data_IF_984898736046
#
_entry.id   IF_984898736046
#
_cell.length_a   1.000
_cell.length_b   1.000
_cell.length_c   1.000
_cell.angle_alpha   90.00
_cell.angle_beta   90.00
_cell.angle_gamma   90.00
#
_symmetry.space_group_name_H-M   'P 1'
#
loop_
_entity.id
_entity.type
_entity.pdbx_description
1 polymer ?
#
# COMPACT_ATOMS: atom_id res chain seq x y z
N UNK A 1 6.72 -21.90 -8.87
CA UNK A 1 5.81 -21.06 -9.08
C UNK A 1 6.33 -19.65 -10.00
N UNK A 2 5.80 -20.02 -10.77
CA UNK A 2 6.23 -18.68 -12.23
C UNK A 2 5.61 -17.55 -11.45
N UNK A 3 6.74 -16.25 -10.98
CA UNK A 3 6.32 -15.09 -11.26
C UNK A 3 5.73 -14.37 -12.06
N UNK A 4 4.56 -13.60 -11.92
CA UNK A 4 4.05 -13.08 -13.56
C UNK A 4 4.97 -11.71 -14.24
N UNK A 5 5.73 -11.05 -12.71
CA UNK A 5 6.80 -9.88 -13.48
C UNK A 5 7.93 -10.03 -12.02
N UNK A 6 9.01 -9.69 -12.80
CA UNK A 6 9.73 -8.97 -11.61
C UNK A 6 9.71 -7.76 -11.25
N UNK A 7 10.37 -6.90 -10.70
CA UNK A 7 10.41 -5.63 -9.97
C UNK A 7 12.04 -5.60 -10.18
N UNK A 8 12.73 -5.32 -11.17
CA UNK A 8 13.97 -5.18 -11.45
C UNK A 8 14.37 -3.78 -12.71
N UNK A 9 13.35 -2.89 -13.26
CA UNK A 9 12.89 -1.83 -14.44
C UNK A 9 13.68 -2.59 -15.39
N UNK A 10 13.61 -3.73 -15.80
CA UNK A 10 13.40 -4.45 -17.37
C UNK A 10 11.76 -4.40 -18.04
N UNK A 11 11.03 -3.41 -18.39
CA UNK A 11 9.86 -3.49 -18.68
C UNK A 11 9.68 -3.93 -19.92
N UNK A 12 10.47 -5.14 -20.51
CA UNK A 12 10.01 -5.89 -21.68
C UNK A 12 9.24 -6.88 -21.32
N UNK A 13 8.69 -7.59 -20.26
CA UNK A 13 7.78 -8.48 -20.20
C UNK A 13 6.35 -7.80 -20.11
N UNK A 14 6.51 -6.56 -19.80
CA UNK A 14 5.25 -5.84 -19.90
C UNK A 14 4.46 -5.60 -21.62
N UNK A 15 3.33 -6.14 -21.57
CA UNK A 15 2.55 -6.41 -22.45
C UNK A 15 1.45 -4.90 -22.60
N UNK A 16 1.17 -5.00 -24.24
CA UNK A 16 -0.42 -4.14 -24.71
C UNK A 16 -1.36 -4.59 -23.37
N UNK A 17 -1.87 -6.27 -23.13
CA UNK A 17 -2.63 -6.80 -23.13
C UNK A 17 -2.33 -6.22 -21.79
N UNK A 18 -1.80 -6.11 -20.70
CA UNK A 18 -1.85 -5.83 -19.33
C UNK A 18 -2.06 -4.36 -18.90
N UNK A 19 -1.85 -3.47 -19.91
CA UNK A 19 -3.04 -1.89 -20.28
C UNK A 19 -3.97 -2.36 -18.70
N UNK A 20 -4.14 -1.37 -18.31
CA UNK A 20 -5.50 -0.99 -17.58
C UNK A 20 -5.95 0.48 -18.14
N UNK A 21 -4.98 1.70 -18.58
CA UNK A 21 -5.42 2.25 -19.34
C UNK A 21 -4.27 2.80 -20.05
N UNK A 22 -4.00 4.04 -21.10
CA UNK A 22 -3.35 4.71 -21.65
C UNK A 22 -3.65 6.78 -21.91
N UNK A 23 -3.63 7.29 -21.24
CA UNK A 23 -3.53 8.78 -22.30
C UNK A 23 -2.73 9.12 -22.24
N UNK A 24 -1.54 8.64 -22.97
CA UNK A 24 -0.27 8.91 -23.49
C UNK A 24 0.28 9.97 -22.88
N UNK A 25 0.09 10.33 -21.71
CA UNK A 25 0.94 11.43 -20.55
C UNK A 25 0.98 10.41 -19.77
N UNK A 26 -0.18 9.41 -18.86
CA UNK A 26 -0.39 8.44 -17.97
C UNK A 26 -0.71 6.78 -18.76
N UNK A 27 0.00 6.02 -17.76
CA UNK A 27 -0.85 4.64 -18.19
C UNK A 27 -0.38 3.65 -17.33
N UNK A 28 -1.06 2.95 -16.66
CA UNK A 28 -1.33 2.03 -15.91
C UNK A 28 -1.40 0.57 -16.36
N UNK A 29 -0.54 -0.21 -15.83
CA UNK A 29 -0.50 -1.95 -16.23
C UNK A 29 -0.64 -2.78 -14.95
N UNK A 30 -0.63 -3.68 -14.99
CA UNK A 30 -1.25 -4.63 -13.97
C UNK A 30 -1.40 -5.85 -14.38
N UNK A 31 -0.45 -6.78 -13.46
CA UNK A 31 0.12 -7.82 -13.82
C UNK A 31 -0.24 -8.59 -12.25
N UNK A 32 -0.76 -10.44 -11.94
CA UNK A 32 -0.82 -10.56 -11.00
C UNK A 32 -0.70 -11.92 -10.58
N UNK A 33 -0.07 -12.91 -9.67
CA UNK A 33 -0.34 -14.22 -9.54
C UNK A 33 -1.01 -14.60 -8.09
N UNK A 34 -0.29 -15.48 -7.44
CA UNK A 34 -0.72 -16.19 -6.04
C UNK A 34 -0.29 -14.90 -4.94
N UNK A 35 0.51 -14.03 -5.12
CA UNK A 35 0.96 -13.96 -4.08
C UNK A 35 1.09 -12.20 -3.78
N UNK A 36 1.29 -11.21 -5.29
CA UNK A 36 1.37 -10.40 -5.35
C UNK A 36 0.34 -10.26 -6.56
N UNK A 37 -0.15 -8.65 -6.31
CA UNK A 37 -0.39 -7.45 -7.62
C UNK A 37 0.85 -7.33 -8.13
N UNK A 38 1.10 -6.94 -9.76
CA UNK A 38 2.22 -6.25 -9.84
C UNK A 38 1.25 -5.19 -11.04
N UNK A 39 2.05 -3.51 -10.68
CA UNK A 39 1.86 -2.68 -11.04
C UNK A 39 3.53 -2.36 -11.80
N UNK A 40 2.50 -1.63 -13.24
CA UNK A 40 3.54 -0.60 -13.81
C UNK A 40 2.33 0.62 -14.44
N UNK A 41 3.47 1.63 -13.64
CA UNK A 41 2.40 2.93 -13.92
C UNK A 41 3.48 3.62 -14.67
N UNK A 42 3.13 4.94 -15.48
CA UNK A 42 3.81 6.05 -16.35
C UNK A 42 3.02 6.72 -16.53
N UNK A 43 4.15 8.22 -15.57
CA UNK A 43 4.03 9.18 -15.89
C UNK A 43 5.03 10.36 -16.60
N UNK A 44 4.43 11.04 -17.61
CA UNK A 44 5.33 11.66 -18.10
C UNK A 44 6.29 12.55 -17.64
N UNK A 45 7.07 12.38 -17.27
CA UNK A 45 8.47 13.32 -16.60
C UNK A 45 8.02 12.97 -14.69
N UNK A 46 7.85 12.11 -14.94
CA UNK A 46 8.24 11.19 -13.49
C UNK A 46 9.91 10.99 -13.34
N UNK A 47 10.37 10.80 -13.94
CA UNK A 47 12.04 11.13 -14.22
C UNK A 47 12.45 10.77 -13.00
N UNK A 48 12.26 9.21 -12.69
CA UNK A 48 12.97 8.82 -11.61
C UNK A 48 12.50 9.28 -10.11
N UNK A 49 11.17 9.57 -10.26
CA UNK A 49 10.74 10.04 -8.75
C UNK A 49 10.85 11.27 -8.45
N UNK A 50 11.49 12.18 -9.72
CA UNK A 50 11.50 13.79 -9.67
C UNK A 50 10.11 14.22 -9.11
N UNK A 51 9.17 13.69 -9.11
CA UNK A 51 7.91 13.66 -8.89
C UNK A 51 7.02 12.94 -8.08
N UNK A 52 6.34 13.08 -7.32
CA UNK A 52 5.02 12.37 -6.39
C UNK A 52 3.99 11.86 -7.68
N UNK A 53 3.88 10.17 -7.57
CA UNK A 53 3.01 9.89 -8.07
C UNK A 53 1.59 9.51 -7.61
N UNK A 54 0.38 9.36 -7.55
CA UNK A 54 -0.49 8.87 -6.20
C UNK A 54 -1.25 7.79 -7.35
N UNK A 55 -1.56 6.43 -6.57
CA UNK A 55 -2.18 5.61 -7.81
C UNK A 55 -3.73 5.17 -6.02
N UNK A 56 -4.74 5.66 -6.56
CA UNK A 56 -5.83 5.15 -5.98
C UNK A 56 -6.39 3.81 -5.91
N UNK A 57 -6.32 2.87 -4.92
CA UNK A 57 -7.03 1.78 -5.09
C UNK A 57 -8.86 1.55 -4.55
N UNK A 58 -9.46 0.99 -5.14
CA UNK A 58 -10.86 0.80 -4.78
C UNK A 58 -10.62 -1.21 -4.57
N UNK A 59 -10.65 -1.56 -3.22
CA UNK A 59 -10.95 -3.00 -2.97
C UNK A 59 -12.56 -3.23 -2.64
N UNK A 60 -13.57 -2.38 -2.06
CA UNK A 60 -14.73 -2.90 -1.36
C UNK A 60 -15.64 -1.82 -2.27
N UNK A 61 -16.31 -2.60 -3.07
CA UNK A 61 -17.66 -1.29 -3.86
C UNK A 61 -18.41 -0.72 -2.90
N UNK A 62 -18.55 0.22 -3.15
CA UNK A 62 -19.41 1.44 -2.43
C UNK A 62 -19.07 1.80 -1.03
N UNK A 63 -17.43 1.75 -0.70
CA UNK A 63 -17.08 2.15 0.81
C UNK A 63 -16.02 3.17 -0.03
N UNK A 64 -15.20 3.10 1.00
CA UNK A 64 -14.06 4.17 0.84
C UNK A 64 -14.34 6.03 0.90
N UNK A 65 -13.49 6.62 0.05
CA UNK A 65 -13.51 7.85 0.00
C UNK A 65 -12.86 8.42 -0.76
N UNK A 66 -13.97 9.78 -1.60
CA UNK A 66 -13.54 10.32 -2.65
C UNK A 66 -12.78 11.38 -2.22
N UNK A 67 -12.69 11.41 -0.97
CA UNK A 67 -11.26 12.32 -0.63
C UNK A 67 -10.09 12.09 -0.04
N UNK A 68 -8.78 12.50 -0.24
CA UNK A 68 -7.87 11.90 0.80
C UNK A 68 -7.18 13.46 1.14
N UNK A 69 -7.63 13.64 2.43
CA UNK A 69 -6.98 15.28 3.17
C UNK A 69 -5.48 15.24 3.25
N UNK A 70 -4.79 14.19 3.16
CA UNK A 70 -3.45 13.82 3.38
C UNK A 70 -2.82 14.25 2.34
N UNK A 71 -3.41 14.28 1.24
CA UNK A 71 -2.44 14.77 -0.11
C UNK A 71 -3.85 15.56 -1.20
N UNK A 72 -4.87 16.30 -0.25
CA UNK A 72 -5.60 17.28 -1.57
C UNK A 72 -6.26 16.39 -2.81
N UNK A 73 -6.20 15.12 -2.86
CA UNK A 73 -6.65 14.55 -3.93
C UNK A 73 -8.49 14.19 -3.47
N UNK A 74 -8.64 14.13 -4.74
CA UNK A 74 -10.22 14.39 -5.29
C UNK A 74 -10.37 12.81 -6.35
N UNK A 75 -11.37 11.85 -5.90
CA UNK A 75 -11.19 11.08 -6.69
C UNK A 75 -12.79 10.90 -7.37
N UNK A 76 -12.70 10.40 -8.53
CA UNK A 76 -14.45 10.63 -9.15
C UNK A 76 -14.89 8.98 -8.46
N UNK A 77 -14.52 7.81 -8.36
CA UNK A 77 -14.76 6.82 -7.27
C UNK A 77 -14.46 6.95 -5.92
N UNK A 78 -15.18 6.62 -5.07
CA UNK A 78 -14.39 6.02 -3.87
C UNK A 78 -13.27 5.13 -3.47
N UNK A 79 -12.26 5.46 -2.69
CA UNK A 79 -11.00 4.30 -2.80
C UNK A 79 -10.84 3.85 -1.22
N UNK A 80 -10.32 2.97 -1.02
CA UNK A 80 -9.82 2.36 0.35
C UNK A 80 -8.28 2.38 0.55
N UNK A 81 -7.39 2.82 -0.70
CA UNK A 81 -6.01 2.99 -0.38
C UNK A 81 -5.46 4.20 -1.39
N UNK A 82 -4.49 4.61 -0.80
CA UNK A 82 -4.00 5.67 -1.92
C UNK A 82 -2.36 4.81 -1.64
N UNK A 83 -1.67 4.42 -2.79
CA UNK A 83 -0.71 4.50 -3.08
C UNK A 83 0.17 5.67 -3.47
N UNK A 84 1.11 6.13 -2.45
CA UNK A 84 2.00 7.46 -2.75
C UNK A 84 3.45 6.36 -3.02
N UNK A 85 3.78 7.24 -4.36
CA UNK A 85 5.64 7.10 -4.79
C UNK A 85 6.06 8.13 -4.71
N UNK A 86 6.96 8.70 -3.85
CA UNK A 86 7.27 9.81 -3.24
C UNK A 86 9.11 9.73 -2.72
N UNK A 87 9.20 9.19 -4.02
CA UNK A 87 11.23 8.99 -4.19
C UNK A 87 11.21 8.02 -3.52
N UNK A 88 12.48 7.43 -3.20
CA UNK A 88 12.72 6.24 -2.78
C UNK A 88 12.74 5.90 -1.41
N UNK A 89 12.48 6.53 -0.26
CA UNK A 89 12.70 6.72 1.08
C UNK A 89 11.17 6.74 1.75
N UNK A 90 10.50 7.24 0.99
CA UNK A 90 8.77 8.19 1.19
C UNK A 90 7.69 7.10 0.76
N UNK A 91 8.05 6.44 -0.19
CA UNK A 91 6.96 5.72 -0.98
C UNK A 91 6.24 4.86 0.30
N UNK A 92 4.86 4.74 0.30
CA UNK A 92 3.98 3.74 0.97
C UNK A 92 2.86 3.96 0.21
N UNK A 93 2.09 2.80 0.90
CA UNK A 93 0.46 2.38 1.42
C UNK A 93 -0.32 2.90 2.20
N UNK A 94 -1.20 3.98 1.56
CA UNK A 94 -1.92 4.14 2.87
C UNK A 94 -3.29 3.58 2.32
N UNK A 95 -4.21 3.60 4.27
CA UNK A 95 -5.31 2.36 4.16
C UNK A 95 -6.32 3.85 4.50
N UNK A 96 -7.52 4.11 4.43
CA UNK A 96 -8.50 4.47 4.92
C UNK A 96 -9.01 4.31 6.50
N UNK A 97 -8.90 5.48 7.50
CA UNK A 97 -8.61 5.59 8.17
C UNK A 97 -9.73 4.63 9.04
N UNK A 98 -10.87 4.29 8.53
CA UNK A 98 -11.64 3.14 9.00
C UNK A 98 -11.56 1.70 9.13
N UNK A 99 -10.65 1.49 8.03
CA UNK A 99 -10.11 0.00 8.01
C UNK A 99 -8.78 -0.07 8.80
N UNK A 100 -8.19 0.83 9.65
CA UNK A 100 -7.10 0.59 10.13
C UNK A 100 -7.23 -0.03 11.56
N UNK A 101 -6.40 -1.37 11.20
CA UNK A 101 -6.95 -2.28 12.11
C UNK A 101 -6.16 -2.03 13.21
N UNK A 102 -5.02 -1.16 13.77
CA UNK A 102 -4.13 -0.93 14.96
C UNK A 102 -5.70 -0.27 15.96
N UNK A 103 -6.58 0.66 15.52
CA UNK A 103 -7.73 1.51 16.09
C UNK A 103 -8.56 0.32 17.46
N UNK A 104 -8.44 -0.82 16.66
CA UNK A 104 -9.19 -2.38 17.64
C UNK A 104 -8.56 -2.25 18.68
N UNK A 105 -7.09 -2.31 18.61
CA UNK A 105 -6.07 -2.56 19.73
C UNK A 105 -5.42 -1.31 20.26
N UNK A 106 -6.08 -0.29 20.07
CA UNK A 106 -6.16 0.86 21.05
C UNK A 106 -6.83 0.66 22.35
N UNK A 107 -7.63 0.24 21.86
CA UNK A 107 -8.96 -0.54 23.54
C UNK A 107 -7.81 -0.84 24.37
N UNK A 108 -7.21 -1.88 24.29
CA UNK A 108 -6.07 -2.41 24.93
C UNK A 108 -5.37 -1.87 25.66
N UNK A 109 -4.81 -0.65 24.71
CA UNK A 109 -4.21 0.42 25.67
C UNK A 109 -3.92 1.38 26.14
N UNK A 110 -4.83 2.34 25.82
CA UNK A 110 -5.67 3.29 26.87
C UNK A 110 -6.97 3.15 27.33
N UNK A 111 -7.89 1.93 27.02
CA UNK A 111 -9.12 1.42 28.03
C UNK A 111 -10.24 2.58 27.26
N UNK A 112 -9.98 3.06 25.90
CA UNK A 112 -10.50 4.06 25.94
C UNK A 112 -11.89 3.07 24.77
N UNK A 113 -13.23 2.81 25.53
CA UNK A 113 -14.27 2.13 24.76
C UNK A 113 -14.76 2.94 23.62
N UNK A 114 -14.28 3.73 23.29
CA UNK A 114 -15.24 4.84 21.82
C UNK A 114 -14.07 4.88 20.79
N UNK A 115 -12.69 4.37 21.00
CA UNK A 115 -11.80 4.38 20.03
C UNK A 115 -12.18 2.77 19.27
N UNK A 116 -12.59 1.95 19.71
CA UNK A 116 -13.71 0.96 19.35
C UNK A 116 -14.90 0.74 19.00
N UNK A 117 -15.92 1.64 20.03
CA UNK A 117 -17.20 1.46 19.12
C UNK A 117 -17.52 2.83 18.62
N UNK A 118 -17.08 3.67 18.41
CA UNK A 118 -17.26 5.03 17.62
C UNK A 118 -16.13 4.96 16.17
N UNK A 119 -16.32 3.90 15.56
CA UNK A 119 -15.78 4.37 14.31
C UNK A 119 -15.71 5.28 13.44
N UNK A 120 -14.96 5.76 12.64
CA UNK A 120 -14.56 6.64 11.50
C UNK A 120 -15.98 6.77 10.82
N UNK A 121 -15.98 7.84 10.13
CA UNK A 121 -17.07 7.41 9.00
C UNK A 121 -16.86 6.92 8.12
N UNK A 122 -17.97 5.92 7.25
CA UNK A 122 -17.45 5.52 6.22
C UNK A 122 -16.86 6.07 4.67
N UNK A 123 -16.97 7.28 4.74
CA UNK A 123 -16.40 8.39 4.07
C UNK A 123 -14.98 8.64 4.47
N UNK A 124 -14.64 8.88 5.69
CA UNK A 124 -13.77 9.65 6.05
C UNK A 124 -12.39 9.65 5.23
N UNK A 125 -12.21 11.43 5.06
CA UNK A 125 -11.12 11.50 3.93
C UNK A 125 -9.52 11.49 4.69
N UNK A 126 -9.36 10.71 5.79
CA UNK A 126 -8.02 10.49 6.69
C UNK A 126 -7.77 9.21 5.87
N UNK A 127 -6.36 9.03 5.78
CA UNK A 127 -5.71 7.99 5.46
C UNK A 127 -4.42 7.79 6.23
N UNK A 128 -4.45 6.38 6.62
CA UNK A 128 -3.18 6.21 7.79
C UNK A 128 -2.39 5.19 7.15
N UNK A 129 -1.03 4.97 7.56
CA UNK A 129 0.05 4.23 7.49
C UNK A 129 -0.91 2.85 8.07
N UNK A 130 -0.25 1.94 7.23
CA UNK A 130 -0.93 -0.01 6.86
C UNK A 130 0.31 -0.23 8.30
N UNK A 131 -0.22 -0.31 9.90
CA UNK A 131 0.81 -1.12 10.64
C UNK A 131 0.43 -2.18 11.29
N UNK A 132 1.31 -3.10 11.87
CA UNK A 132 1.26 -4.22 12.62
C UNK A 132 1.77 -3.99 13.75
N UNK A 133 1.06 -4.43 15.08
CA UNK A 133 1.51 -4.68 16.15
C UNK A 133 2.47 -5.51 16.23
N UNK A 134 4.21 -4.98 16.80
CA UNK A 134 4.76 -6.45 17.55
C UNK A 134 4.98 -6.47 18.73
N UNK A 135 4.50 -5.33 19.83
CA UNK A 135 3.98 -5.40 20.91
C UNK A 135 3.21 -4.56 21.14
N UNK A 136 2.55 -5.40 22.01
CA UNK A 136 1.32 -4.30 23.26
C UNK A 136 1.54 -4.31 24.70
N UNK A 137 1.33 -2.96 25.36
CA UNK A 137 1.90 -2.90 26.37
C UNK A 137 0.94 -3.65 27.41
N UNK A 138 1.75 -4.56 28.20
CA UNK A 138 1.40 -5.34 29.32
C UNK A 138 0.97 -4.76 30.64
N UNK A 139 -0.28 -5.02 31.32
CA UNK A 139 -0.31 -4.84 32.69
C UNK A 139 0.49 -6.10 33.53
N UNK A 140 1.34 -4.84 34.45
CA UNK A 140 1.70 -5.71 35.39
C UNK A 140 0.65 -5.84 36.73
N UNK A 141 1.50 -7.67 37.55
CA UNK A 141 0.65 -7.36 39.00
C UNK A 141 0.75 -6.02 40.10
N UNK A 142 1.48 -5.39 39.71
CA UNK A 142 1.65 -4.27 40.48
C UNK A 142 0.97 -2.87 39.98
N UNK A 143 0.01 -3.00 38.89
CA UNK A 143 -0.82 -2.02 38.13
C UNK A 143 0.24 -1.08 37.54
N UNK A 144 0.46 -1.30 37.09
CA UNK A 144 1.82 -0.87 36.53
C UNK A 144 1.67 -1.15 34.74
N UNK A 145 1.92 -1.01 33.76
CA UNK A 145 2.47 -0.86 32.52
C UNK A 145 3.91 -1.59 32.25
N UNK A 146 4.31 -2.60 31.67
CA UNK A 146 5.61 -3.27 31.16
C UNK A 146 6.41 -2.27 30.48
N UNK A 147 5.74 -2.39 29.51
CA UNK A 147 6.40 -1.54 28.05
C UNK A 147 5.19 -0.73 27.49
N UNK A 148 5.41 -0.01 26.26
CA UNK A 148 4.66 1.12 25.65
C UNK A 148 4.80 -0.05 24.25
N UNK A 149 3.37 0.28 23.58
CA UNK A 149 2.85 -0.37 21.90
C UNK A 149 4.43 -0.22 21.04
N UNK A 150 4.92 -1.57 20.55
CA UNK A 150 5.47 -1.01 19.29
C UNK A 150 5.24 -1.65 18.10
N UNK A 151 4.86 -0.89 16.79
CA UNK A 151 4.37 -1.04 15.64
C UNK A 151 5.40 -0.38 14.97
N UNK A 152 5.27 -1.76 13.52
CA UNK A 152 5.85 -1.60 11.90
C UNK A 152 5.32 -1.12 10.96
N UNK A 153 5.27 -0.18 10.45
CA UNK A 153 4.55 -0.15 9.29
C UNK A 153 4.76 -1.06 7.63
N UNK A 154 3.64 -1.49 7.57
CA UNK A 154 4.05 -2.39 6.79
C UNK A 154 3.42 -2.11 5.47
N UNK A 155 2.67 -1.18 4.99
CA UNK A 155 3.03 -0.15 4.16
C UNK A 155 3.96 0.58 3.37
N UNK A 156 5.42 0.61 4.26
CA UNK A 156 5.78 1.44 3.83
C UNK A 156 6.97 -0.06 2.74
N UNK A 157 7.00 1.18 1.62
CA UNK A 157 7.61 0.67 0.53
C UNK A 157 9.35 0.26 0.26
N UNK A 158 10.12 -0.59 -0.06
CA UNK A 158 11.26 -0.83 0.12
C UNK A 158 11.63 -0.13 -1.87
N UNK A 159 12.80 0.72 -1.84
CA UNK A 159 12.63 0.77 -3.41
C UNK A 159 14.55 -0.36 -3.51
N UNK A 160 14.55 -0.92 -4.60
CA UNK A 160 15.21 -1.99 -4.96
C UNK A 160 15.06 -2.48 -6.28
N UNK A 161 16.16 -3.78 -6.57
CA UNK A 161 16.05 -4.51 -7.74
C UNK A 161 15.34 -6.02 -6.76
N UNK A 162 14.27 -6.90 -7.26
CA UNK A 162 13.48 -7.75 -6.56
C UNK A 162 13.71 -8.72 -7.45
N UNK A 163 15.00 -9.17 -8.33
CA UNK A 163 14.76 -9.89 -9.25
C UNK A 163 16.40 -10.75 -8.88
N UNK A 164 15.79 -12.15 -8.27
CA UNK A 164 16.73 -12.91 -8.09
C UNK A 164 17.95 -13.36 -9.04
N UNK A 165 18.12 -12.82 -10.30
CA UNK A 165 19.11 -13.37 -10.99
C UNK A 165 19.87 -11.96 -10.99
N UNK A 166 19.16 -11.08 -10.90
CA UNK A 166 20.14 -9.65 -10.71
C UNK A 166 21.32 -9.46 -10.28
N UNK A 167 22.68 -8.63 -10.45
CA UNK A 167 23.44 -8.69 -9.10
C UNK A 167 23.08 -7.88 -8.07
N UNK A 168 22.33 -7.31 -7.74
CA UNK A 168 21.76 -5.92 -6.87
C UNK A 168 20.23 -6.14 -6.33
N UNK A 169 20.17 -7.74 -6.74
CA UNK A 169 19.08 -8.79 -5.96
C UNK A 169 19.04 -7.97 -4.80
N UNK A 170 17.45 -7.07 -3.79
CA UNK A 170 17.45 -7.32 -2.68
C UNK A 170 15.92 -7.69 -2.93
N UNK A 171 15.50 -8.87 -1.69
CA UNK A 171 14.47 -9.79 -1.20
C UNK A 171 13.41 -8.75 -0.78
N UNK A 172 13.46 -7.90 -0.35
CA UNK A 172 13.19 -7.14 0.82
C UNK A 172 12.09 -5.59 -0.62
N UNK A 173 12.67 -5.44 -1.66
CA UNK A 173 12.07 -4.87 -2.67
C UNK A 173 10.65 -4.90 -3.18
N UNK A 174 10.42 -3.58 -2.88
CA UNK A 174 8.68 -3.42 -3.36
C UNK A 174 8.42 -2.60 -5.16
N UNK A 175 9.49 -2.01 -5.12
CA UNK A 175 9.48 -1.12 -5.88
C UNK A 175 10.45 -0.35 -6.69
N UNK A 176 10.81 -0.46 -8.08
CA UNK A 176 11.81 0.46 -8.04
C UNK A 176 11.64 1.52 -9.86
N UNK A 177 12.67 2.35 -10.02
CA UNK A 177 12.26 3.71 -11.06
C UNK A 177 12.94 2.86 -12.19
N UNK A 178 12.28 2.96 -13.58
CA UNK A 178 12.77 3.13 -14.76
C UNK A 178 12.27 4.18 -15.61
N UNK A 179 12.99 5.71 -15.96
CA UNK A 179 12.90 6.74 -16.32
C UNK A 179 11.31 7.23 -15.98
N UNK A 180 10.22 7.52 -16.97
CA UNK A 180 8.88 7.75 -16.36
C UNK A 180 8.16 6.43 -16.04
N UNK A 181 8.57 5.57 -15.68
CA UNK A 181 7.95 4.81 -15.35
C UNK A 181 8.25 4.07 -14.07
N UNK A 182 7.64 3.70 -12.97
CA UNK A 182 7.76 2.97 -11.58
C UNK A 182 7.13 1.40 -11.75
N UNK A 183 7.77 0.48 -11.59
CA UNK A 183 7.19 -0.72 -11.38
C UNK A 183 7.15 -1.12 -9.92
N UNK A 184 6.21 -1.76 -9.53
CA UNK A 184 6.08 -2.19 -8.48
C UNK A 184 5.18 -3.13 -8.07
N UNK A 185 5.23 -4.21 -6.82
CA UNK A 185 4.57 -5.05 -6.49
C UNK A 185 4.16 -5.10 -4.88
N UNK A 186 3.06 -5.60 -4.67
CA UNK A 186 1.84 -5.48 -3.52
C UNK A 186 1.21 -6.80 -3.45
N UNK A 187 1.90 -7.23 -2.01
CA UNK A 187 1.10 -8.73 -1.25
C UNK A 187 -0.65 -8.21 -1.38
N UNK A 188 -1.08 -9.65 -1.83
CA UNK A 188 -2.73 -9.20 -1.53
C UNK A 188 -3.07 -9.16 -0.24
N UNK A 189 -2.31 -9.50 0.49
CA UNK A 189 -2.73 -9.41 2.15
C UNK A 189 -2.27 -7.98 2.71
N UNK A 190 -1.82 -6.64 2.00
CA UNK A 190 -1.43 -5.79 1.68
C UNK A 190 -2.84 -5.16 1.70
N UNK A 191 -3.54 -5.08 0.84
CA UNK A 191 -4.80 -4.88 0.37
C UNK A 191 -6.05 -4.94 0.72
N UNK A 192 -6.12 -6.18 1.81
CA UNK A 192 -7.30 -6.71 2.95
C UNK A 192 -7.76 -8.17 1.92
N UNK A 193 -7.07 -8.82 1.23
CA UNK A 193 -7.66 -10.18 0.31
C UNK A 193 -7.02 -10.97 1.44
N UNK A 194 -7.84 -12.03 1.88
CA UNK A 194 -7.76 -13.65 2.44
C UNK A 194 -6.77 -14.79 1.47
N UNK A 195 -7.25 -14.55 0.64
CA UNK A 195 -7.35 -15.64 -0.54
C UNK A 195 -7.40 -15.74 -1.79
N UNK A 196 -6.48 -14.78 -2.67
CA UNK A 196 -6.34 -14.11 -3.93
C UNK A 196 -7.10 -15.70 -4.72
N UNK A 197 -6.97 -16.62 -4.39
CA UNK A 197 -7.20 -17.80 -5.31
C UNK A 197 -8.73 -18.11 -5.46
N UNK A 198 -9.70 -17.66 -4.41
CA UNK A 198 -10.91 -17.43 -4.54
C UNK A 198 -11.71 -16.09 -4.81
N UNK A 199 -10.56 -15.08 -5.18
CA UNK A 199 -11.07 -13.60 -5.11
C UNK A 199 -12.21 -12.99 -4.09
N UNK A 200 -11.64 -13.60 -2.87
CA UNK A 200 -12.67 -13.25 -1.61
C UNK A 200 -11.93 -12.65 -0.70
#
# INVERSE_FOLDING_TARGET
>A
EECSAYVDGDLSEWTEEDKLFDTGTRALSMKYDEKFIYLLAYEKGFANGQKTLYIPIDTTPKTGSTYCENFGLRFEDPVDFVLAIDGRDNSRLLVQERYEVLRAMFYHETHDADAYLDPPDADTPLFKPIELMLQTATPLLTGNWQASSETYETGDLAYGNANPAAPDYDSLADFIFAGDYVELKLPWQLLNFSDPSRMT
#
